data_IF_840817016463
#
_entry.id   IF_840817016463
#
_cell.length_a   1.000
_cell.length_b   1.000
_cell.length_c   1.000
_cell.angle_alpha   90.00
_cell.angle_beta   90.00
_cell.angle_gamma   90.00
#
_symmetry.space_group_name_H-M   'P 1'
#
loop_
_entity.id
_entity.type
_entity.pdbx_description
1 polymer ?
#
# COMPACT_ATOMS: atom_id res chain seq x y z
N UNK A 1 -6.97 -28.41 -1.58
CA UNK A 1 -7.15 -27.39 -1.47
C UNK A 1 -7.63 -26.00 -1.53
N UNK A 2 -7.65 -25.55 -0.65
CA UNK A 2 -9.43 -24.53 -0.68
C UNK A 2 -8.49 -23.11 -0.62
N UNK A 3 -8.04 -22.85 -2.27
CA UNK A 3 -7.46 -21.64 -2.68
C UNK A 3 -8.72 -20.77 -2.19
N UNK A 4 -8.93 -19.90 -0.96
CA UNK A 4 -9.54 -18.84 -1.01
C UNK A 4 -9.00 -17.48 -2.01
N UNK A 5 -9.68 -16.97 -2.46
CA UNK A 5 -9.36 -15.66 -3.22
C UNK A 5 -8.96 -15.15 -2.84
N UNK A 6 -7.34 -14.54 -1.88
CA UNK A 6 -6.66 -13.22 -1.71
C UNK A 6 -8.01 -12.32 -1.93
N UNK A 7 -8.56 -11.63 -0.92
CA UNK A 7 -9.40 -9.95 -1.09
C UNK A 7 -8.67 -9.52 -1.49
N UNK A 8 -9.11 -8.80 -2.70
CA UNK A 8 -8.37 -7.79 -3.57
C UNK A 8 -8.45 -6.61 -2.13
N UNK A 9 -7.37 -5.39 -1.91
CA UNK A 9 -7.57 -3.94 -1.26
C UNK A 9 -8.66 -3.37 -1.58
N UNK A 10 -8.57 -2.45 -1.34
CA UNK A 10 -9.61 -1.09 -1.45
C UNK A 10 -9.29 -0.31 -2.95
N UNK A 11 -10.40 -0.45 -3.72
CA UNK A 11 -10.69 0.19 -5.17
C UNK A 11 -10.62 1.93 -4.85
N UNK A 12 -9.32 2.67 -5.59
CA UNK A 12 -9.77 3.71 -5.71
C UNK A 12 -10.06 4.02 -7.28
N UNK A 13 -11.17 5.03 -7.49
CA UNK A 13 -11.54 4.76 -8.87
C UNK A 13 -11.57 6.98 -9.50
N UNK A 14 -10.34 7.28 -10.00
CA UNK A 14 -10.15 8.56 -10.48
C UNK A 14 -10.30 8.90 -12.01
N UNK A 15 -10.95 10.11 -12.37
CA UNK A 15 -10.68 10.64 -13.54
C UNK A 15 -9.42 11.38 -13.86
N UNK A 16 -8.81 11.20 -14.99
CA UNK A 16 -7.32 11.94 -15.32
C UNK A 16 -7.96 12.22 -16.85
N UNK A 17 -6.95 13.73 -17.34
CA UNK A 17 -7.24 14.15 -19.04
C UNK A 17 -6.72 13.32 -19.43
N UNK A 18 -6.85 13.54 -20.93
CA UNK A 18 -6.69 12.68 -22.12
C UNK A 18 -5.72 12.15 -22.44
N UNK A 19 -4.53 13.39 -21.85
CA UNK A 19 -2.47 13.61 -22.70
C UNK A 19 -2.87 12.72 -21.09
N UNK A 20 -2.88 12.59 -19.88
CA UNK A 20 -2.38 11.80 -19.05
C UNK A 20 -2.74 10.46 -18.59
N UNK A 21 -3.83 10.09 -20.03
CA UNK A 21 -4.35 8.56 -19.87
C UNK A 21 -3.37 8.25 -21.19
N UNK A 22 -2.96 8.97 -22.01
CA UNK A 22 -2.23 8.65 -23.11
C UNK A 22 -0.75 8.50 -22.45
N UNK A 23 0.20 9.42 -21.86
CA UNK A 23 0.79 9.20 -21.21
C UNK A 23 1.53 7.82 -20.52
N UNK A 24 -0.07 7.41 -19.40
CA UNK A 24 0.30 6.40 -18.43
C UNK A 24 0.57 5.43 -19.79
N UNK A 25 -0.51 4.97 -20.87
CA UNK A 25 -0.66 4.41 -21.67
C UNK A 25 0.85 3.99 -22.28
N UNK A 26 1.54 5.07 -22.97
CA UNK A 26 2.88 5.02 -23.84
C UNK A 26 3.59 4.28 -22.63
N UNK A 27 4.34 5.11 -21.40
CA UNK A 27 4.87 4.36 -20.55
C UNK A 27 4.15 2.63 -20.08
N UNK A 28 3.02 2.04 -20.03
CA UNK A 28 2.38 0.70 -19.73
C UNK A 28 3.19 -0.06 -21.45
N UNK A 29 3.36 0.29 -22.89
CA UNK A 29 3.68 -0.21 -23.37
C UNK A 29 5.23 -0.51 -23.24
N UNK A 30 5.67 0.35 -22.94
CA UNK A 30 7.04 0.64 -23.23
C UNK A 30 7.81 -0.38 -21.65
N UNK A 31 7.27 -0.37 -21.10
CA UNK A 31 7.80 -1.18 -19.96
C UNK A 31 6.92 -2.48 -19.83
N UNK A 32 6.29 -3.19 -21.41
CA UNK A 32 5.81 -4.24 -21.15
C UNK A 32 4.88 -4.53 -20.06
N UNK A 33 4.34 -3.45 -19.13
CA UNK A 33 3.20 -3.64 -17.93
C UNK A 33 1.99 -3.07 -18.17
N UNK A 34 1.03 -3.25 -17.32
CA UNK A 34 -0.75 -2.35 -17.43
C UNK A 34 -0.48 -0.80 -17.13
N UNK A 35 -1.23 -0.35 -17.66
CA UNK A 35 -1.87 1.15 -17.02
C UNK A 35 -1.62 0.57 -15.19
N UNK A 36 -2.32 -0.09 -15.07
CA UNK A 36 -2.57 -0.04 -13.50
C UNK A 36 -1.80 -0.10 -12.54
N UNK A 37 -0.11 -1.09 -13.09
CA UNK A 37 1.13 -1.05 -12.36
C UNK A 37 1.52 0.00 -12.48
N UNK A 38 1.52 1.08 -13.86
CA UNK A 38 1.79 1.97 -13.57
C UNK A 38 1.30 3.08 -12.54
N UNK A 39 0.49 3.20 -12.77
CA UNK A 39 -0.37 3.80 -11.83
C UNK A 39 -0.15 4.03 -10.06
N UNK A 40 -0.08 1.99 -9.94
CA UNK A 40 0.55 1.62 -8.30
C UNK A 40 1.84 2.43 -8.42
N UNK A 41 2.62 2.03 -9.12
CA UNK A 41 4.09 2.74 -9.23
C UNK A 41 4.01 4.34 -8.48
N UNK A 42 3.51 5.23 -9.36
CA UNK A 42 3.12 6.28 -9.00
C UNK A 42 2.78 6.78 -7.96
N UNK A 43 1.72 6.44 -7.27
CA UNK A 43 1.30 6.05 -6.01
C UNK A 43 2.44 5.85 -5.09
N UNK A 44 3.13 4.83 -4.75
CA UNK A 44 3.54 4.39 -4.34
C UNK A 44 5.49 5.15 -3.97
N UNK A 45 5.94 5.96 -5.33
CA UNK A 45 6.36 7.05 -5.44
C UNK A 45 6.49 8.41 -4.60
N UNK A 46 4.69 8.78 -4.75
CA UNK A 46 4.50 9.67 -4.39
C UNK A 46 4.57 9.77 -3.02
N UNK A 47 4.10 8.31 -2.30
CA UNK A 47 3.67 8.58 -0.83
C UNK A 47 4.72 8.30 0.00
N UNK A 48 6.54 7.51 -1.20
CA UNK A 48 7.76 7.59 -0.23
C UNK A 48 8.26 9.15 -0.23
N UNK A 49 7.73 10.26 -1.69
CA UNK A 49 8.35 11.50 -1.08
C UNK A 49 7.26 12.60 -0.26
N UNK A 50 6.39 11.97 0.16
CA UNK A 50 5.33 12.59 1.08
C UNK A 50 5.36 12.15 2.47
N UNK A 51 6.02 10.81 2.92
CA UNK A 51 6.35 10.56 4.09
C UNK A 51 7.56 11.34 4.26
N UNK A 52 6.99 12.16 4.97
CA UNK A 52 7.77 12.79 6.27
C UNK A 52 8.60 11.71 7.04
N UNK A 53 10.35 11.74 7.38
CA UNK A 53 10.96 11.03 8.01
C UNK A 53 9.55 10.84 9.36
N UNK A 54 9.27 9.95 9.72
CA UNK A 54 7.74 9.56 10.86
C UNK A 54 8.94 8.91 11.73
N UNK A 55 9.55 10.25 12.85
CA UNK A 55 10.90 9.53 13.68
C UNK A 55 10.26 8.11 14.23
N UNK A 56 11.28 7.56 13.91
CA UNK A 56 11.11 6.27 14.96
C UNK A 56 10.91 6.17 16.12
N UNK A 57 9.31 6.61 16.33
CA UNK A 57 8.89 7.27 17.90
C UNK A 57 8.04 6.10 18.27
N UNK A 58 8.84 4.93 19.13
CA UNK A 58 7.48 4.19 19.79
C UNK A 58 6.52 3.48 19.16
N UNK A 59 6.85 2.08 18.80
CA UNK A 59 6.11 1.00 19.15
C UNK A 59 6.01 0.50 20.63
N UNK A 60 4.58 1.14 21.26
CA UNK A 60 4.57 0.66 22.59
C UNK A 60 5.19 -0.73 23.02
N UNK A 61 5.96 -1.30 23.71
CA UNK A 61 6.07 -2.25 24.28
C UNK A 61 5.15 -2.94 24.30
N UNK A 62 4.73 -4.22 23.81
CA UNK A 62 4.11 -5.19 24.62
C UNK A 62 4.28 -5.67 25.79
N UNK A 63 4.26 -5.22 26.81
CA UNK A 63 4.18 -5.72 27.98
C UNK A 63 2.62 -5.93 28.56
N UNK A 64 2.51 -6.94 27.60
CA UNK A 64 1.31 -7.71 28.83
C UNK A 64 1.80 -9.08 29.15
N UNK A 65 2.45 -8.97 30.14
CA UNK A 65 1.69 -9.66 31.67
C UNK A 65 1.87 -10.93 32.06
N UNK A 66 2.29 -11.85 32.74
CA UNK A 66 2.26 -12.87 33.43
C UNK A 66 1.06 -12.95 34.20
N UNK A 67 0.27 -13.70 34.15
CA UNK A 67 -0.91 -13.49 35.34
C UNK A 67 -0.60 -14.66 36.41
N UNK A 68 -1.20 -14.30 37.60
CA UNK A 68 -1.40 -15.67 38.25
C UNK A 68 -0.42 -15.53 39.46
N UNK A 69 -1.19 -15.73 40.53
CA UNK A 69 -1.18 -16.29 41.78
C UNK A 69 -2.01 -16.19 42.98
N UNK A 70 -3.46 -16.75 43.02
CA UNK A 70 -3.85 -16.84 43.86
C UNK A 70 -3.87 -17.53 45.12
N UNK A 71 -4.57 -17.39 46.31
CA UNK A 71 -4.83 -18.18 47.79
C UNK A 71 -3.52 -17.55 48.62
N UNK A 72 -3.64 -17.57 49.42
CA UNK A 72 -5.26 -17.35 50.50
C UNK A 72 -4.91 -16.29 52.04
#
# INVERSE_FOLDING_TARGET
MNRRPKRLGPRVTVSVTSGDFDALNMLAHKDDVSVSWVVRRAIDEYLRRHRQPVRAAQSPASEKQPTASQLT
#
